data_IF_502569505932
#
_entry.id   IF_502569505932
#
_cell.length_a   1.000
_cell.length_b   1.000
_cell.length_c   1.000
_cell.angle_alpha   90.00
_cell.angle_beta   90.00
_cell.angle_gamma   90.00
#
_symmetry.space_group_name_H-M   'P 1'
#
loop_
_entity.id
_entity.type
_entity.pdbx_description
1 polymer ?
#
# COMPACT_ATOMS: atom_id res chain seq x y z
N UNK A 1 -0.25 -21.75 3.55
CA UNK A 1 -0.36 -20.35 4.51
C UNK A 1 1.34 -19.89 4.56
N UNK A 2 1.82 -20.40 5.37
CA UNK A 2 3.16 -19.69 6.12
C UNK A 2 4.30 -19.53 5.20
N UNK A 3 4.41 -20.22 4.08
CA UNK A 3 5.51 -20.04 3.22
C UNK A 3 4.82 -18.78 2.30
N UNK A 4 3.74 -18.14 1.68
CA UNK A 4 2.88 -17.14 1.42
C UNK A 4 3.58 -16.26 2.13
N UNK A 5 2.91 -16.10 3.35
CA UNK A 5 3.78 -15.39 4.51
C UNK A 5 4.99 -14.59 4.76
N UNK A 6 5.98 -15.91 4.31
CA UNK A 6 7.51 -15.73 4.10
C UNK A 6 8.03 -14.54 2.60
N UNK A 7 7.01 -15.11 1.59
CA UNK A 7 7.11 -14.52 0.67
C UNK A 7 6.85 -12.84 0.46
N UNK A 8 6.12 -12.37 1.11
CA UNK A 8 5.81 -11.25 0.96
C UNK A 8 6.54 -10.28 2.14
N UNK A 9 7.46 -10.76 3.13
CA UNK A 9 8.07 -10.42 4.14
C UNK A 9 8.82 -8.90 3.58
N UNK A 10 9.44 -9.31 2.52
CA UNK A 10 10.09 -7.92 1.59
C UNK A 10 9.48 -6.49 1.22
N UNK A 11 8.12 -6.99 0.57
CA UNK A 11 7.29 -6.24 0.12
C UNK A 11 6.75 -5.28 1.33
N UNK A 12 6.06 -6.48 2.59
CA UNK A 12 5.54 -5.66 3.98
C UNK A 12 6.54 -4.49 4.38
N UNK A 13 8.34 -4.86 4.99
CA UNK A 13 9.21 -4.51 5.16
C UNK A 13 9.05 -2.61 4.28
N UNK A 14 9.25 -2.98 2.75
CA UNK A 14 9.47 -1.83 2.26
C UNK A 14 7.66 -1.14 2.38
N UNK A 15 7.01 -1.55 2.26
CA UNK A 15 5.72 -0.52 2.64
C UNK A 15 5.83 -0.23 4.24
N UNK A 16 6.02 -0.81 5.15
CA UNK A 16 6.53 -0.32 6.38
C UNK A 16 7.68 1.08 6.67
N UNK A 17 9.06 0.82 5.68
CA UNK A 17 9.49 1.38 5.63
C UNK A 17 8.88 3.08 5.50
N UNK A 18 8.53 3.12 3.94
CA UNK A 18 7.83 3.97 3.27
C UNK A 18 6.67 4.69 4.61
N UNK A 19 6.04 4.42 5.36
CA UNK A 19 4.99 4.55 5.86
C UNK A 19 6.01 5.01 7.15
N UNK A 20 6.91 4.67 7.64
CA UNK A 20 8.13 5.52 8.48
C UNK A 20 8.44 6.71 8.36
N UNK A 21 9.12 6.55 6.75
CA UNK A 21 9.16 7.91 6.08
C UNK A 21 8.17 8.84 6.04
N UNK A 22 7.15 8.82 5.83
CA UNK A 22 6.16 9.49 5.88
C UNK A 22 5.97 9.94 6.49
N UNK A 23 5.67 9.38 8.08
CA UNK A 23 5.46 9.55 9.42
C UNK A 23 6.60 10.73 9.65
N UNK A 24 8.21 10.38 9.65
CA UNK A 24 8.84 11.14 9.98
C UNK A 24 9.26 12.73 9.39
N UNK A 25 8.78 12.29 7.77
CA UNK A 25 8.58 13.78 7.09
C UNK A 25 7.20 14.79 7.18
N UNK A 26 6.53 14.15 7.98
CA UNK A 26 5.41 14.63 8.13
C UNK A 26 4.98 15.26 10.02
N UNK A 27 5.98 14.41 10.76
CA UNK A 27 6.22 14.62 12.46
C UNK A 27 7.21 15.97 12.28
N UNK A 28 8.38 16.13 11.02
CA UNK A 28 9.04 16.97 10.84
C UNK A 28 8.28 18.46 10.31
N UNK A 29 7.16 18.26 10.01
CA UNK A 29 6.28 19.69 9.43
C UNK A 29 6.96 19.76 7.59
N UNK A 30 7.76 19.15 7.14
CA UNK A 30 7.99 18.99 5.48
C UNK A 30 6.48 19.13 4.83
N UNK A 31 6.68 19.40 3.55
CA UNK A 31 5.05 19.58 2.57
C UNK A 31 4.74 18.39 2.12
N UNK A 32 3.53 18.39 2.19
CA UNK A 32 2.62 16.99 1.39
C UNK A 32 3.35 16.84 0.32
N UNK A 33 3.61 17.60 -0.79
CA UNK A 33 4.59 17.63 -1.92
C UNK A 33 5.69 16.34 -1.81
N UNK A 34 6.82 17.19 -1.12
CA UNK A 34 8.18 16.46 -0.34
C UNK A 34 7.79 15.00 -0.08
N UNK A 35 6.67 15.10 0.65
CA UNK A 35 6.38 13.45 1.02
C UNK A 35 5.98 12.33 0.23
N UNK A 36 5.14 12.94 -0.83
CA UNK A 36 4.45 12.24 -1.91
C UNK A 36 5.59 11.78 -3.00
N UNK A 37 6.77 12.89 -3.62
CA UNK A 37 7.53 12.39 -4.19
C UNK A 37 8.59 11.42 -3.76
N UNK A 38 9.12 11.64 -2.43
CA UNK A 38 10.34 11.08 -1.32
C UNK A 38 9.61 8.96 -1.33
N UNK A 39 8.27 9.46 -0.84
CA UNK A 39 7.71 8.00 -0.23
C UNK A 39 6.51 8.43 -0.53
N UNK A 40 5.54 8.30 -1.93
CA UNK A 40 4.60 7.69 -2.28
C UNK A 40 4.24 6.32 -1.80
N UNK A 41 2.81 6.08 -1.09
CA UNK A 41 2.41 5.00 -0.84
C UNK A 41 2.00 4.06 -1.59
N UNK A 42 1.25 4.89 -2.68
CA UNK A 42 0.86 4.47 -4.08
C UNK A 42 1.54 3.93 -4.91
N UNK A 43 2.42 4.52 -5.11
CA UNK A 43 3.29 4.23 -6.18
C UNK A 43 4.09 2.90 -6.20
N UNK A 44 4.75 2.93 -4.35
CA UNK A 44 4.89 1.33 -4.25
C UNK A 44 3.96 0.41 -3.65
N UNK A 45 2.77 0.29 -3.93
CA UNK A 45 2.00 -0.35 -3.35
C UNK A 45 1.62 -0.88 -5.05
N UNK A 46 1.97 -0.19 -6.32
CA UNK A 46 1.22 -0.13 -7.84
C UNK A 46 2.37 -1.13 -8.26
N UNK A 47 3.94 -0.54 -7.85
CA UNK A 47 4.38 -1.42 -7.83
C UNK A 47 4.79 -2.57 -7.58
N UNK A 48 4.58 -3.08 -6.12
CA UNK A 48 4.92 -4.28 -5.66
C UNK A 48 3.50 -5.24 -5.96
N UNK A 49 2.19 -4.71 -6.06
CA UNK A 49 0.99 -5.48 -6.68
C UNK A 49 1.39 -6.14 -7.91
N UNK A 50 2.26 -5.34 -8.82
CA UNK A 50 2.61 -5.85 -10.35
C UNK A 50 3.57 -6.55 -9.98
N UNK A 51 4.66 -6.54 -9.63
CA UNK A 51 5.95 -7.06 -9.81
C UNK A 51 5.88 -8.28 -8.55
N UNK A 52 5.52 -8.30 -7.57
CA UNK A 52 5.45 -9.44 -6.38
C UNK A 52 4.74 -11.14 -7.27
N UNK A 53 3.69 -10.51 -7.81
CA UNK A 53 2.96 -11.35 -8.44
C UNK A 53 3.47 -12.20 -9.92
N UNK A 54 3.80 -11.23 -10.49
CA UNK A 54 5.08 -12.28 -11.61
C UNK A 54 6.02 -12.62 -10.86
N UNK A 55 7.23 -12.54 -9.78
CA UNK A 55 8.10 -13.18 -9.25
C UNK A 55 7.50 -14.40 -8.52
N UNK A 56 6.23 -14.45 -7.75
CA UNK A 56 5.51 -15.64 -7.66
C UNK A 56 4.50 -16.58 -8.02
N UNK A 57 4.33 -15.89 -9.47
CA UNK A 57 4.14 -17.12 -10.57
C UNK A 57 5.57 -17.78 -11.04
N UNK A 58 6.35 -17.15 -11.31
CA UNK A 58 7.38 -17.40 -12.47
C UNK A 58 8.62 -18.65 -10.93
N UNK A 59 8.93 -18.04 -10.02
CA UNK A 59 9.73 -18.89 -9.47
C UNK A 59 9.27 -19.83 -7.83
N UNK A 60 7.66 -19.30 -7.86
CA UNK A 60 6.72 -20.05 -6.60
C UNK A 60 5.85 -20.78 -7.07
N UNK A 61 5.74 -20.65 -8.57
CA UNK A 61 4.38 -21.38 -9.30
C UNK A 61 3.11 -21.05 -8.44
N UNK A 62 3.15 -20.35 -8.51
CA UNK A 62 1.82 -19.37 -8.25
C UNK A 62 0.43 -19.16 -9.07
N UNK A 63 -0.91 -20.23 -9.11
CA UNK A 63 -1.64 -19.63 -9.48
C UNK A 63 -2.51 -18.09 -9.70
N UNK A 64 -3.17 -17.97 -10.20
CA UNK A 64 -3.72 -16.33 -10.03
C UNK A 64 -4.13 -16.01 -8.88
N UNK A 65 -5.03 -17.12 -8.11
CA UNK A 65 -5.75 -16.92 -7.02
C UNK A 65 -4.59 -16.80 -5.99
N UNK A 66 -3.34 -17.00 -5.71
CA UNK A 66 -2.28 -17.27 -5.16
C UNK A 66 -1.49 -15.73 -4.92
N UNK A 67 -1.65 -15.40 -7.10
CA UNK A 67 -0.92 -13.82 -7.12
C UNK A 67 -1.76 -12.55 -6.50
N UNK A 68 -3.15 -12.53 -6.70
CA UNK A 68 -4.35 -11.46 -6.19
C UNK A 68 -4.19 -11.41 -4.68
N UNK A 69 -4.30 -13.07 -3.92
CA UNK A 69 -3.70 -13.33 -2.44
C UNK A 69 -2.36 -12.27 -1.93
N UNK A 70 -1.73 -12.75 -2.59
CA UNK A 70 -0.10 -11.91 -2.65
C UNK A 70 -0.58 -10.32 -2.47
N UNK A 71 -0.91 -9.57 -3.57
CA UNK A 71 -0.99 -7.98 -3.95
C UNK A 71 -2.08 -7.85 -2.94
N UNK A 72 -3.48 -8.38 -2.86
CA UNK A 72 -4.14 -7.80 -1.89
C UNK A 72 -3.54 -7.90 -0.29
N UNK A 73 -2.69 -8.84 -0.15
CA UNK A 73 -2.21 -8.75 1.53
C UNK A 73 -1.17 -7.29 1.23
N UNK A 74 -0.30 -6.99 0.64
CA UNK A 74 0.85 -6.18 0.53
C UNK A 74 -0.11 -4.91 0.88
N UNK A 75 -1.60 -4.75 -0.22
CA UNK A 75 -1.95 -3.71 0.04
C UNK A 75 -2.69 -3.41 1.17
N UNK A 76 -3.68 -4.67 1.86
CA UNK A 76 -4.29 -4.81 2.75
C UNK A 76 -3.54 -3.92 3.99
N UNK A 77 -2.09 -4.36 4.43
CA UNK A 77 -1.12 -3.69 5.17
C UNK A 77 -1.04 -2.53 5.22
N UNK A 78 -0.24 -1.96 3.61
CA UNK A 78 -0.92 -0.34 3.66
C UNK A 78 -1.39 0.24 3.95
N UNK A 79 -3.02 -0.24 3.81
CA UNK A 79 -3.85 0.53 4.06
C UNK A 79 -4.35 0.06 5.30
N UNK A 80 -4.02 -0.98 6.21
CA UNK A 80 -4.04 -0.79 7.94
C UNK A 80 -3.25 0.28 8.34
N UNK A 81 -1.81 0.30 7.74
CA UNK A 81 -0.89 1.42 8.20
C UNK A 81 -1.83 2.86 8.40
N UNK A 82 -1.91 2.96 7.01
CA UNK A 82 -2.02 4.83 6.99
C UNK A 82 -3.67 4.72 7.65
N UNK A 83 -4.65 3.99 7.47
CA UNK A 83 -6.15 3.98 8.51
C UNK A 83 -5.48 4.19 10.18
N UNK A 84 -5.00 3.30 10.38
CA UNK A 84 -4.81 3.29 11.65
C UNK A 84 -3.89 5.00 12.31
N UNK A 85 -3.22 4.82 11.08
CA UNK A 85 -2.29 6.54 11.57
C UNK A 85 -2.92 7.89 11.42
N UNK A 86 -4.27 7.46 10.29
CA UNK A 86 -5.13 8.41 10.30
C UNK A 86 -6.06 8.75 11.81
N UNK A 87 -6.61 7.30 12.28
CA UNK A 87 -7.08 7.86 13.56
C UNK A 87 -6.45 7.91 14.61
N UNK A 88 -5.02 7.73 14.96
CA UNK A 88 -4.13 8.11 15.94
C UNK A 88 -3.92 9.11 15.72
N UNK A 89 -3.66 9.94 14.30
CA UNK A 89 -3.35 11.69 14.34
C UNK A 89 -4.44 12.54 14.97
N UNK A 90 -5.67 11.90 14.41
CA UNK A 90 -6.86 12.71 15.11
C UNK A 90 -7.16 12.86 16.36
N UNK A 91 -6.91 11.54 16.87
CA UNK A 91 -6.75 11.07 18.38
C UNK A 91 -5.75 12.14 19.47
N UNK A 92 -5.01 11.95 18.85
CA UNK A 92 -3.92 12.45 19.52
C UNK A 92 -3.55 14.01 19.27
N UNK A 93 -4.81 14.52 18.41
CA UNK A 93 -4.45 16.45 17.80
C UNK A 93 -3.08 16.64 17.30
N UNK A 94 -2.87 15.17 16.41
CA UNK A 94 -0.98 15.32 15.77
C UNK A 94 -1.32 16.08 14.92
N UNK A 95 -0.94 17.13 13.91
CA UNK A 95 -0.99 16.85 12.20
C UNK A 95 0.29 16.19 12.03
N UNK A 96 -0.23 15.19 11.29
CA UNK A 96 0.49 14.42 9.86
C UNK A 96 0.29 14.20 8.52
N UNK A 97 0.75 13.68 7.87
CA UNK A 97 0.24 13.30 6.42
C UNK A 97 -0.90 12.69 6.43
N UNK A 98 -1.28 12.00 7.29
CA UNK A 98 -2.21 10.84 7.47
C UNK A 98 -3.71 11.56 8.09
N UNK A 99 -3.42 12.89 8.69
CA UNK A 99 -4.83 13.48 8.55
C UNK A 99 -4.34 14.83 8.11
N UNK A 100 -3.88 15.13 6.95
CA UNK A 100 -3.98 15.98 5.68
C UNK A 100 -4.96 15.85 4.79
N UNK A 101 -5.94 16.70 5.25
CA UNK A 101 -7.24 17.51 4.05
C UNK A 101 -6.94 16.30 2.59
N UNK A 102 -6.04 17.05 1.99
CA UNK A 102 -5.93 16.76 0.77
C UNK A 102 -5.13 15.76 0.88
N UNK A 103 -5.11 14.47 1.87
CA UNK A 103 -4.52 13.64 1.20
C UNK A 103 -5.58 12.35 1.95
N UNK A 104 -6.99 12.72 2.20
CA UNK A 104 -8.30 12.29 2.10
C UNK A 104 -9.39 12.93 1.09
N UNK A 105 -9.30 14.08 1.27
CA UNK A 105 -10.76 14.34 0.29
C UNK A 105 -10.13 14.88 -1.25
N UNK A 106 -9.04 15.44 -1.31
CA UNK A 106 -8.32 16.12 -1.99
C UNK A 106 -8.34 17.35 -1.91
N UNK A 107 -8.94 18.43 -1.63
CA UNK A 107 -9.37 19.68 -0.97
C UNK A 107 -8.66 20.44 -0.01
N UNK A 108 -8.37 21.37 0.12
CA UNK A 108 -7.27 21.89 1.56
C UNK A 108 -8.41 21.95 2.70
N UNK A 109 -10.02 21.72 2.62
CA UNK A 109 -10.61 21.97 4.04
C UNK A 109 -10.70 21.06 4.89
N UNK A 110 -10.65 21.51 6.43
CA UNK A 110 -10.75 20.35 7.78
C UNK A 110 -11.97 19.68 7.66
N UNK A 111 -11.70 18.17 7.76
CA UNK A 111 -12.53 16.86 8.07
C UNK A 111 -12.03 17.02 9.20
N UNK A 112 -13.38 16.26 9.82
CA UNK A 112 -13.70 15.63 11.00
C UNK A 112 -13.30 14.15 10.80
N UNK A 113 -13.54 14.17 12.35
CA UNK A 113 -12.65 12.41 12.44
C UNK A 113 -13.55 11.54 11.72
N UNK A 114 -14.82 11.51 12.14
CA UNK A 114 -15.86 10.74 11.57
C UNK A 114 -15.76 10.64 9.75
N UNK A 115 -15.92 11.75 9.47
CA UNK A 115 -15.84 11.59 8.22
C UNK A 115 -14.36 10.94 7.49
N UNK A 116 -13.11 11.81 8.11
CA UNK A 116 -12.05 10.86 7.93
C UNK A 116 -12.04 9.71 7.77
N UNK A 117 -12.59 8.66 8.56
CA UNK A 117 -12.23 7.42 9.20
C UNK A 117 -13.79 6.89 7.81
N UNK A 118 -14.62 7.32 7.67
CA UNK A 118 -15.34 6.73 6.77
C UNK A 118 -14.50 6.55 4.80
N UNK A 119 -13.85 7.53 5.07
CA UNK A 119 -13.48 7.87 3.52
C UNK A 119 -12.21 7.26 3.35
N UNK A 120 -11.08 6.87 4.80
CA UNK A 120 -10.23 5.75 5.00
C UNK A 120 -10.97 4.64 4.93
N UNK A 121 -11.99 4.35 4.92
CA UNK A 121 -12.27 2.67 5.01
C UNK A 121 -13.24 2.61 3.68
N UNK A 122 -13.73 3.49 2.92
CA UNK A 122 -14.11 3.29 1.40
C UNK A 122 -12.82 3.05 0.34
N UNK A 123 -11.45 4.07 1.01
CA UNK A 123 -10.38 4.08 -0.15
C UNK A 123 -9.49 2.66 0.14
N UNK A 124 -9.40 2.14 1.42
CA UNK A 124 -9.20 0.57 1.84
C UNK A 124 -9.60 -0.10 1.31
N UNK A 125 -11.07 -0.50 0.67
CA UNK A 125 -11.78 -1.18 0.11
C UNK A 125 -11.30 -1.31 -0.96
N UNK A 126 -11.61 -0.12 -1.89
CA UNK A 126 -11.47 0.00 -2.96
C UNK A 126 -10.05 0.08 -3.90
N UNK A 127 -9.25 -0.01 -2.64
CA UNK A 127 -7.41 -0.14 -3.07
C UNK A 127 -7.02 -1.71 -2.95
N UNK A 128 -8.06 -2.47 -1.86
CA UNK A 128 -7.67 -4.08 -2.12
C UNK A 128 -8.17 -4.32 -3.53
N UNK A 129 -9.68 -4.30 -4.04
CA UNK A 129 -9.78 -4.09 -5.04
C UNK A 129 -8.93 -3.92 -6.15
N UNK A 130 -8.47 -2.74 -6.43
CA UNK A 130 -7.26 -2.26 -7.30
C UNK A 130 -5.91 -3.43 -7.20
N UNK A 131 -5.61 -3.51 -6.04
CA UNK A 131 -4.37 -4.68 -5.58
C UNK A 131 -5.14 -6.36 -5.99
N UNK A 132 -6.21 -6.59 -5.78
CA UNK A 132 -6.47 -7.78 -6.61
C UNK A 132 -6.51 -8.15 -8.11
N UNK A 133 -7.12 -6.98 -9.09
CA UNK A 133 -6.81 -6.12 -10.47
C UNK A 133 -5.46 -6.60 -10.51
N UNK A 134 -4.34 -5.52 -10.43
CA UNK A 134 -2.77 -5.47 -9.79
C UNK A 134 -2.43 -7.09 -9.92
N UNK A 135 -3.02 -7.61 -8.77
CA UNK A 135 -2.03 -9.09 -8.77
C UNK A 135 -2.58 -9.74 -10.10
N UNK A 136 -3.71 -9.81 -10.77
CA UNK A 136 -4.17 -10.72 -11.86
C UNK A 136 -3.22 -9.90 -12.83
N UNK A 137 -3.17 -8.84 -13.19
CA UNK A 137 -2.01 -8.18 -14.69
C UNK A 137 -0.83 -8.57 -14.01
N UNK A 138 -0.03 -8.65 -13.36
CA UNK A 138 0.85 -9.03 -12.52
C UNK A 138 1.12 -10.95 -12.58
N UNK A 139 0.73 -11.51 -12.09
CA UNK A 139 0.40 -12.68 -13.06
C UNK A 139 0.53 -13.22 -14.26
N UNK A 140 -0.27 -12.33 -15.35
CA UNK A 140 -0.15 -12.00 -16.66
C UNK A 140 1.67 -12.05 -17.08
N UNK A 141 1.95 -10.88 -16.70
CA UNK A 141 2.96 -10.73 -16.90
C UNK A 141 4.47 -11.52 -16.27
N UNK A 142 3.97 -11.95 -15.30
CA UNK A 142 5.21 -13.15 -14.64
C UNK A 142 5.33 -14.20 -15.92
N UNK A 143 3.98 -14.49 -16.83
CA UNK A 143 3.66 -15.68 -17.46
C UNK A 143 4.98 -15.73 -19.25
N UNK A 144 5.16 -13.74 -19.30
CA UNK A 144 5.99 -13.53 -20.28
C UNK A 144 7.62 -13.19 -19.97
N UNK A 145 7.95 -14.13 -18.15
CA UNK A 145 9.20 -13.95 -18.00
C UNK A 145 9.62 -15.44 -18.57
N UNK A 146 10.99 -15.25 -19.03
CA UNK A 146 11.35 -16.63 -20.03
C UNK A 146 11.61 -17.49 -19.02
N UNK A 147 11.30 -18.96 -19.25
CA UNK A 147 11.94 -20.72 -19.11
C UNK A 147 13.10 -20.87 -18.31
N UNK A 148 13.96 -19.69 -18.86
CA UNK A 148 15.74 -20.47 -18.83
C UNK A 148 15.82 -20.80 -17.56
N UNK A 149 16.66 -21.97 -17.86
CA UNK A 149 17.03 -22.86 -16.44
C UNK A 149 18.18 -22.19 -16.42
N UNK A 150 18.06 -21.69 -14.93
CA UNK A 150 19.66 -21.75 -14.10
C UNK A 150 20.07 -23.17 -13.94
#
# INVERSE_FOLDING_TARGET
MREKFGFIRLPVLLVVFFFIGRLALGAAGASYDIGNRLFSMVILQVHLALLWPAVGRRYRGYGIGGSILVAVMIVFVSQALIWSMTAISYLAGIHTYFNDPVAINGTPEPIGLGAAMISRTITFVANCVVGAILGAIGWALGGLIPAERI
#
